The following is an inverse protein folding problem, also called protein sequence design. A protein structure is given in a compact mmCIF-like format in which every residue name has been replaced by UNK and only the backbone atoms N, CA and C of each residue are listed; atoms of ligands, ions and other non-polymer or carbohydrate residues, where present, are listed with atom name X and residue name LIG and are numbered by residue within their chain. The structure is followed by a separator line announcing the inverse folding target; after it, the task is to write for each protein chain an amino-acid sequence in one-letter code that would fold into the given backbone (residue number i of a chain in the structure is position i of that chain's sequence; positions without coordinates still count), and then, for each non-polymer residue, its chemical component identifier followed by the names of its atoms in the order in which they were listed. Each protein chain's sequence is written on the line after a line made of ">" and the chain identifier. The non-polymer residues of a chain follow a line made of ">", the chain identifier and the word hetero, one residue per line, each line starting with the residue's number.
data_IF_389880547437
#
_entry.id   IF_389880547437
#
_cell.length_a   1.000
_cell.length_b   1.000
_cell.length_c   1.000
_cell.angle_alpha   90.00
_cell.angle_beta   90.00
_cell.angle_gamma   90.00
#
_symmetry.space_group_name_H-M   'P 1'
#
loop_
_entity.id
_entity.type
_entity.pdbx_description
1 polymer ?
#
# COMPACT_ATOMS: atom_id res chain seq x y z
N UNK A 1 -13.05 11.85 2.25
CA UNK A 1 -11.85 11.50 2.32
C UNK A 1 -11.30 11.22 3.81
N UNK A 2 -11.36 12.12 4.57
CA UNK A 2 -11.41 11.98 5.99
C UNK A 2 -11.30 10.85 6.78
N UNK A 3 -12.54 10.17 6.27
CA UNK A 3 -13.11 8.79 7.18
C UNK A 3 -12.43 7.43 6.32
N UNK A 4 -11.64 7.64 5.31
CA UNK A 4 -10.89 6.70 4.65
C UNK A 4 -9.50 6.58 5.25
N UNK A 5 -9.40 7.80 5.34
CA UNK A 5 -7.35 7.96 5.55
C UNK A 5 -7.15 7.60 7.61
N UNK A 6 -8.53 7.76 7.44
CA UNK A 6 -8.67 7.48 8.97
C UNK A 6 -8.88 5.93 9.37
N UNK A 7 -9.44 5.19 8.46
CA UNK A 7 -9.33 3.60 8.51
C UNK A 7 -8.06 3.36 7.77
N UNK A 8 -7.61 3.84 7.02
CA UNK A 8 -6.48 3.28 6.20
C UNK A 8 -4.96 3.23 7.20
N UNK A 9 -4.62 4.57 7.90
CA UNK A 9 -3.82 4.88 8.79
C UNK A 9 -3.31 3.84 9.96
N UNK A 10 -4.30 3.49 11.13
CA UNK A 10 -4.48 1.91 11.66
C UNK A 10 -4.51 0.51 11.19
N UNK A 11 -4.84 0.77 9.91
CA UNK A 11 -4.12 -0.76 9.43
C UNK A 11 -2.90 -0.58 8.76
N UNK A 12 -2.61 -0.20 7.93
CA UNK A 12 -0.88 0.40 8.31
C UNK A 12 -0.40 0.46 8.92
N UNK A 13 -0.38 1.12 10.16
CA UNK A 13 0.37 0.78 11.71
C UNK A 13 0.10 -0.86 12.05
N UNK A 14 -1.28 -0.83 11.74
CA UNK A 14 -1.51 -2.62 12.65
C UNK A 14 -0.22 -3.75 11.79
N UNK A 15 -0.10 -3.64 10.34
CA UNK A 15 0.68 -4.14 9.54
C UNK A 15 1.97 -3.67 9.73
N UNK A 16 2.65 -2.98 10.33
CA UNK A 16 3.99 -2.24 9.67
C UNK A 16 4.51 -2.59 10.79
N UNK A 17 3.70 -2.77 12.36
CA UNK A 17 4.64 -2.98 13.20
C UNK A 17 4.76 -4.56 14.01
N UNK A 18 4.54 -5.53 13.27
CA UNK A 18 4.61 -6.72 12.65
C UNK A 18 5.81 -6.89 13.30
N UNK A 19 6.47 -6.53 12.42
CA UNK A 19 8.48 -7.12 12.19
C UNK A 19 9.08 -6.07 13.01
N UNK A 20 8.62 -5.13 13.89
CA UNK A 20 9.98 -3.93 14.92
C UNK A 20 9.41 -2.55 14.45
N UNK A 21 9.05 -2.45 13.03
CA UNK A 21 9.74 -1.11 12.62
C UNK A 21 8.07 -0.47 12.20
N UNK A 22 7.34 0.10 12.84
CA UNK A 22 5.91 0.77 13.47
C UNK A 22 5.61 2.14 12.21
N UNK A 23 6.86 2.67 11.48
CA UNK A 23 6.49 3.85 10.64
C UNK A 23 6.64 2.81 9.26
N UNK A 24 7.55 2.15 8.67
CA UNK A 24 7.36 0.90 7.50
C UNK A 24 6.81 -0.29 7.44
N UNK A 25 6.26 -0.52 6.14
CA UNK A 25 5.90 -1.93 5.45
C UNK A 25 7.06 -2.70 5.23
N UNK A 26 7.10 -3.94 5.62
CA UNK A 26 8.05 -4.65 4.87
C UNK A 26 7.36 -5.48 3.79
N UNK A 27 8.29 -5.80 2.65
CA UNK A 27 7.54 -6.67 2.06
C UNK A 27 6.54 -7.54 1.96
N UNK A 28 6.45 -8.70 2.90
CA UNK A 28 5.09 -9.50 3.39
C UNK A 28 4.24 -8.69 3.76
N UNK A 29 4.34 -7.94 4.71
CA UNK A 29 3.55 -6.92 5.46
C UNK A 29 2.37 -6.41 4.37
N UNK A 30 3.05 -5.67 3.32
CA UNK A 30 2.72 -5.01 1.95
C UNK A 30 2.07 -5.57 1.29
N UNK A 31 2.66 -6.75 0.76
CA UNK A 31 1.50 -8.26 0.46
C UNK A 31 0.05 -8.61 1.05
N UNK A 32 0.39 -8.59 2.59
CA UNK A 32 -0.73 -8.81 3.30
C UNK A 32 -1.65 -7.92 3.35
N UNK A 33 -1.22 -6.61 3.39
CA UNK A 33 -2.34 -5.57 3.56
C UNK A 33 -2.83 -5.23 2.20
N UNK A 34 -2.21 -5.55 1.01
CA UNK A 34 -2.77 -5.22 -0.40
C UNK A 34 -3.63 -6.06 -0.51
N UNK A 35 -3.16 -7.40 -0.51
CA UNK A 35 -4.31 -8.66 -0.43
C UNK A 35 -5.56 -8.80 0.43
N UNK A 36 -5.59 -8.36 1.88
CA UNK A 36 -6.33 -7.96 2.88
C UNK A 36 -7.62 -6.15 2.28
N UNK A 37 -7.07 -6.09 2.18
CA UNK A 37 -7.70 -4.32 1.94
C UNK A 37 -8.20 -3.49 0.62
N UNK A 38 -6.60 -3.97 -0.21
CA UNK A 38 -6.76 -3.38 -1.24
C UNK A 38 -7.31 -4.46 -2.63
N UNK A 39 -7.83 -5.47 -2.05
CA UNK A 39 -7.82 -6.89 -2.88
C UNK A 39 -8.81 -6.30 -3.93
N UNK A 40 -9.63 -5.02 -4.08
CA UNK A 40 -11.01 -4.68 -4.21
C UNK A 40 -10.32 -3.59 -5.25
N UNK A 41 -9.31 -2.92 -4.80
CA UNK A 41 -8.17 -1.72 -5.55
C UNK A 41 -7.03 -2.37 -6.86
N UNK A 42 -6.31 -3.36 -6.34
CA UNK A 42 -5.59 -3.80 -7.15
C UNK A 42 -5.93 -5.43 -7.74
N UNK A 43 -6.77 -5.19 -8.80
CA UNK A 43 -6.44 -6.11 -9.50
C UNK A 43 -5.47 -7.89 -9.53
N UNK A 44 -4.48 -7.40 -9.18
CA UNK A 44 -3.35 -8.31 -9.52
C UNK A 44 -2.70 -8.62 -7.64
N UNK A 45 -3.62 -8.01 -6.71
CA UNK A 45 -3.21 -8.45 -5.06
C UNK A 45 -2.94 -9.50 -4.95
N UNK A 46 -3.22 -10.64 -5.35
CA UNK A 46 -2.40 -12.25 -5.20
C UNK A 46 -1.96 -12.43 -5.92
N UNK A 47 -1.08 -11.92 -7.21
CA UNK A 47 -0.31 -11.94 -7.57
C UNK A 47 1.43 -11.71 -7.00
N UNK A 48 2.66 -12.56 -6.28
CA UNK A 48 3.55 -11.76 -5.73
C UNK A 48 4.34 -11.56 -6.94
N UNK A 49 4.03 -11.83 -7.94
CA UNK A 49 5.14 -11.00 -8.51
C UNK A 49 4.72 -9.45 -8.96
N UNK A 50 3.42 -9.50 -9.52
CA UNK A 50 2.74 -7.93 -9.38
C UNK A 50 3.16 -7.12 -8.23
N UNK A 51 2.84 -7.91 -7.06
CA UNK A 51 3.04 -7.32 -5.46
C UNK A 51 4.78 -6.78 -5.43
N UNK A 52 5.56 -7.86 -5.65
CA UNK A 52 7.19 -7.47 -5.87
C UNK A 52 7.25 -6.21 -6.81
N UNK A 53 7.01 -6.06 -8.03
CA UNK A 53 7.03 -4.91 -9.18
C UNK A 53 6.41 -4.07 -8.40
N UNK A 54 4.92 -3.88 -8.25
CA UNK A 54 4.60 -2.84 -7.06
C UNK A 54 5.57 -2.50 -6.05
N UNK A 55 5.66 -3.25 -5.18
CA UNK A 55 6.82 -2.71 -4.03
C UNK A 55 7.80 -2.15 -4.40
N UNK A 56 8.66 -2.39 -5.53
CA UNK A 56 10.04 -1.80 -5.80
C UNK A 56 9.70 -0.55 -7.21
N UNK A 57 8.73 -0.71 -7.56
CA UNK A 57 8.11 0.74 -8.22
C UNK A 57 8.00 1.76 -7.11
N UNK A 58 7.82 1.40 -6.19
CA UNK A 58 6.92 2.58 -4.77
C UNK A 58 8.47 3.04 -4.05
N UNK A 59 8.88 1.84 -3.90
CA UNK A 59 10.43 2.08 -3.19
C UNK A 59 11.25 3.05 -3.47
N UNK A 60 11.20 4.20 -3.47
CA UNK A 60 11.98 5.20 -4.39
C UNK A 60 13.40 5.01 -3.40
N UNK A 61 13.28 4.50 -1.86
CA UNK A 61 14.58 4.80 -1.56
C UNK A 61 15.37 3.52 -1.70
N UNK A 62 14.69 2.61 -2.21
CA UNK A 62 15.44 1.02 -2.52
C UNK A 62 15.76 0.56 -1.12
N UNK A 63 15.52 1.06 -0.19
CA UNK A 63 15.37 0.57 1.01
C UNK A 63 14.88 -1.04 1.53
N UNK A 64 14.31 -1.19 0.53
CA UNK A 64 13.33 -2.78 0.84
C UNK A 64 11.96 -2.80 1.81
N UNK A 65 11.38 -1.68 2.20
CA UNK A 65 10.46 -1.34 3.04
C UNK A 65 9.67 0.01 2.81
N UNK A 66 8.19 -0.42 2.39
CA UNK A 66 7.82 1.00 2.23
C UNK A 66 6.91 1.87 3.51
N UNK A 67 7.59 3.42 3.68
CA UNK A 67 7.46 3.93 4.52
C UNK A 67 5.80 4.74 4.23
N UNK A 68 5.38 5.17 4.98
CA UNK A 68 4.23 5.90 5.44
C UNK A 68 3.51 6.58 3.97
N UNK A 69 4.79 7.79 3.81
CA UNK A 69 4.59 8.60 2.49
C UNK A 69 4.66 7.41 1.32
N UNK A 70 5.19 6.44 0.87
CA UNK A 70 5.56 5.83 -0.11
C UNK A 70 4.27 5.12 -0.29
N UNK A 71 3.70 4.59 0.70
CA UNK A 71 2.14 3.96 0.51
C UNK A 71 1.25 4.73 0.54
N UNK A 72 1.47 5.92 1.22
CA UNK A 72 0.41 7.40 0.39
C UNK A 72 0.36 7.50 -0.82
N UNK A 73 0.98 7.03 -1.38
CA UNK A 73 1.47 7.84 -2.75
C UNK A 73 0.78 6.93 -3.37
N UNK A 74 0.84 5.51 -3.55
CA UNK A 74 0.41 4.46 -3.60
C UNK A 74 -1.20 4.58 -3.87
N UNK A 75 -1.97 4.85 -2.59
CA UNK A 75 -3.24 5.39 -2.38
C UNK A 75 -4.14 6.17 -3.43
N UNK A 76 -3.31 7.22 -3.32
CA UNK A 76 -3.32 8.29 -4.03
C UNK A 76 -3.45 7.94 -5.76
N UNK A 77 -1.88 7.33 -6.21
CA UNK A 77 -2.19 6.93 -6.99
C UNK A 77 -3.56 5.88 -7.79
N UNK A 78 -3.42 4.94 -6.87
CA UNK A 78 -4.58 4.40 -7.28
C UNK A 78 -5.63 4.74 -7.06
N UNK A 79 -6.28 5.81 -6.26
CA UNK A 79 -7.41 6.42 -6.40
C UNK A 79 -7.62 7.18 -7.68
N UNK A 80 -6.88 8.22 -7.98
CA UNK A 80 -6.48 9.15 -9.32
C UNK A 80 -6.69 7.91 -10.65
N UNK A 81 -5.95 6.52 -10.70
CA UNK A 81 -6.66 5.71 -11.55
C UNK A 81 -7.77 5.26 -11.57
N UNK A 82 -8.80 4.81 -10.49
CA UNK A 82 -9.88 4.88 -10.59
C UNK A 82 -10.80 6.22 -10.89
N UNK A 83 -9.86 7.22 -10.91
CA UNK A 83 -10.88 8.46 -10.84
C UNK A 83 -10.83 9.13 -12.43
N UNK A 84 -10.55 8.51 -13.15
CA UNK A 84 -10.71 8.56 -14.48
C UNK A 84 -12.61 8.48 -14.58
N UNK A 85 -13.41 8.93 -13.52
CA UNK A 85 -14.78 9.26 -13.65
C UNK A 85 -14.98 10.80 -14.15
N UNK A 86 -14.88 10.48 -15.62
CA UNK A 86 -15.37 11.93 -16.11
C UNK A 86 -15.80 12.63 -15.59
N UNK A 87 -15.11 14.19 -15.89
CA UNK A 87 -15.43 15.40 -16.45
C UNK A 87 -16.43 15.13 -17.65
#
# INVERSE_FOLDING_TARGET
>A
METAIGVLVPQFKAYAGRDGSSDTLSRDEFQKLVKSELSSFVKNAGDPAAIDQLMSSLDKNNDGELSFLEFWQLIGHLASKRGGLSQ
#
